data_IF_439833810183
#
_entry.id   IF_439833810183
#
_cell.length_a   1.000
_cell.length_b   1.000
_cell.length_c   1.000
_cell.angle_alpha   90.00
_cell.angle_beta   90.00
_cell.angle_gamma   90.00
#
_symmetry.space_group_name_H-M   'P 1'
#
loop_
_entity.id
_entity.type
_entity.pdbx_description
1 polymer ?
#
# COMPACT_ATOMS: atom_id res chain seq x y z
N UNK A 1 -8.76 -5.56 -23.99
CA UNK A 1 -7.65 -5.32 -24.96
C UNK A 1 -7.52 -5.48 -26.25
N UNK A 2 -7.80 -4.44 -26.92
CA UNK A 2 -7.85 -4.66 -28.81
C UNK A 2 -6.80 -3.77 -29.03
N UNK A 3 -5.69 -4.90 -29.23
CA UNK A 3 -3.91 -4.31 -30.49
C UNK A 3 -4.75 -4.15 -31.80
N UNK A 4 -5.04 -2.63 -31.99
CA UNK A 4 -5.45 -1.98 -33.28
C UNK A 4 -3.90 -1.92 -33.95
N UNK A 5 -3.61 -3.50 -34.58
CA UNK A 5 -2.20 -3.13 -35.62
C UNK A 5 -2.65 -2.42 -36.65
N UNK A 6 -1.75 -0.93 -36.55
CA UNK A 6 -2.09 0.13 -37.81
C UNK A 6 -1.27 -0.63 -38.54
N UNK A 7 -1.79 -0.75 -39.52
CA UNK A 7 -1.63 -1.33 -41.51
C UNK A 7 -0.51 0.01 -41.91
N UNK A 8 0.90 -0.23 -41.80
CA UNK A 8 1.79 0.06 -42.38
C UNK A 8 2.20 -0.05 -44.07
N UNK A 9 1.57 -0.85 -44.32
CA UNK A 9 1.50 -1.57 -45.60
C UNK A 9 0.00 -0.27 -46.81
N UNK A 10 -1.13 -0.25 -46.32
CA UNK A 10 -1.78 1.09 -47.03
C UNK A 10 -1.45 2.42 -47.72
N UNK A 11 -0.62 2.80 -47.35
CA UNK A 11 0.38 4.24 -47.60
C UNK A 11 1.31 4.01 -48.94
N UNK A 12 1.92 2.57 -48.77
CA UNK A 12 2.50 2.25 -49.88
C UNK A 12 1.84 1.90 -51.45
N UNK A 13 0.79 1.61 -51.67
CA UNK A 13 0.04 1.21 -52.23
C UNK A 13 -1.05 2.24 -53.31
N UNK A 14 -1.24 3.32 -52.04
CA UNK A 14 -1.30 4.67 -52.46
C UNK A 14 -0.45 5.39 -53.62
N UNK A 15 0.80 5.55 -52.99
CA UNK A 15 1.72 6.31 -53.25
C UNK A 15 1.74 5.81 -54.99
N UNK A 16 1.53 4.41 -55.52
CA UNK A 16 2.05 3.25 -56.21
C UNK A 16 1.24 3.94 -57.28
N UNK A 17 -0.16 3.87 -56.88
CA UNK A 17 -1.81 4.05 -57.73
C UNK A 17 -1.52 5.79 -58.69
N UNK A 18 -1.15 6.30 -57.47
CA UNK A 18 -0.89 7.95 -57.52
C UNK A 18 0.19 8.12 -58.99
N UNK A 19 0.92 7.66 -58.89
CA UNK A 19 2.31 7.71 -59.64
C UNK A 19 1.83 6.71 -61.03
N UNK A 20 1.16 5.91 -60.92
CA UNK A 20 0.50 5.11 -62.70
C UNK A 20 -0.07 6.64 -63.05
N UNK A 21 -1.12 6.94 -62.08
CA UNK A 21 -2.09 8.03 -62.73
C UNK A 21 -1.34 9.24 -63.64
N UNK A 22 -0.44 9.67 -63.14
CA UNK A 22 0.13 10.69 -63.20
C UNK A 22 1.06 10.56 -64.51
N UNK A 23 1.27 9.23 -64.40
CA UNK A 23 2.31 9.19 -65.78
C UNK A 23 1.06 8.28 -66.87
N UNK A 24 -0.24 8.15 -66.73
CA UNK A 24 -1.37 8.23 -67.95
C UNK A 24 -1.31 9.41 -68.04
N UNK A 25 -1.76 10.10 -67.31
CA UNK A 25 -2.36 12.07 -67.60
C UNK A 25 -0.87 12.27 -68.67
N UNK A 26 0.26 11.96 -68.20
CA UNK A 26 1.25 12.60 -69.00
C UNK A 26 1.02 12.13 -70.64
N UNK A 27 1.04 10.70 -70.46
CA UNK A 27 1.10 10.19 -71.86
C UNK A 27 -0.01 10.51 -72.94
N UNK A 28 -1.04 10.74 -72.36
CA UNK A 28 -2.04 11.35 -72.90
C UNK A 28 -1.95 12.45 -73.32
N UNK A 29 -1.23 13.59 -72.81
CA UNK A 29 -0.61 14.68 -73.60
C UNK A 29 0.88 14.46 -74.73
N UNK A 30 1.41 13.52 -74.59
CA UNK A 30 2.35 12.91 -75.46
C UNK A 30 1.60 12.47 -76.70
N UNK A 31 0.55 11.69 -76.89
CA UNK A 31 0.20 11.08 -77.84
C UNK A 31 -0.50 11.88 -78.75
N UNK A 32 -1.47 12.65 -77.85
CA UNK A 32 -2.04 14.00 -78.64
C UNK A 32 -0.78 14.73 -79.48
N UNK A 33 0.09 15.34 -78.76
CA UNK A 33 1.11 15.97 -79.52
C UNK A 33 1.94 15.11 -80.96
N UNK A 34 1.86 14.21 -80.45
CA UNK A 34 2.65 12.96 -81.67
C UNK A 34 1.57 13.00 -82.61
N UNK A 35 0.23 12.86 -82.15
CA UNK A 35 -0.86 12.98 -83.52
C UNK A 35 -1.17 14.21 -84.26
N UNK A 36 -0.73 15.36 -83.55
CA UNK A 36 -0.93 16.57 -84.12
C UNK A 36 0.52 16.78 -85.37
N UNK A 37 1.39 16.07 -85.13
CA UNK A 37 2.47 15.93 -85.81
C UNK A 37 2.63 15.04 -86.91
N UNK A 38 2.02 14.08 -87.11
CA UNK A 38 1.53 12.78 -87.88
C UNK A 38 0.29 13.91 -89.21
N UNK A 39 -0.18 14.71 -88.54
CA UNK A 39 -1.16 15.73 -89.42
C UNK A 39 -0.27 16.10 -90.40
N UNK A 40 -1.08 16.12 -91.92
CA UNK A 40 -0.65 16.89 -92.89
C UNK A 40 -1.67 18.39 -93.02
N UNK A 41 -0.77 19.07 -92.38
CA UNK A 41 -1.76 20.09 -92.17
C UNK A 41 -0.69 21.63 -91.85
N UNK A 42 -1.25 22.83 -92.17
CA UNK A 42 -0.15 23.92 -92.16
C UNK A 42 0.71 24.03 -91.15
N UNK A 43 1.81 24.61 -91.34
CA UNK A 43 2.39 24.61 -90.53
C UNK A 43 1.84 25.62 -89.10
N UNK A 44 1.33 26.88 -89.39
CA UNK A 44 0.87 27.69 -88.69
C UNK A 44 -0.38 27.43 -87.52
N UNK A 45 -1.22 26.14 -88.66
CA UNK A 45 -2.59 25.59 -87.67
C UNK A 45 -2.02 24.32 -86.27
N UNK A 46 -1.04 23.81 -87.12
CA UNK A 46 -0.32 22.64 -86.53
C UNK A 46 0.36 23.41 -85.19
N UNK A 47 1.14 24.53 -84.93
CA UNK A 47 1.60 25.01 -84.06
C UNK A 47 0.45 25.91 -83.10
N UNK A 48 -0.79 26.67 -83.95
CA UNK A 48 -1.60 26.59 -82.86
C UNK A 48 -2.39 25.64 -82.13
N UNK A 49 -2.59 24.21 -82.31
CA UNK A 49 -2.77 23.00 -82.00
C UNK A 49 -1.69 22.52 -80.95
N UNK A 50 -0.49 22.75 -80.87
CA UNK A 50 0.03 22.58 -80.30
C UNK A 50 0.09 23.02 -79.05
N UNK A 51 0.30 24.71 -79.39
CA UNK A 51 0.14 25.40 -78.15
C UNK A 51 -1.09 24.97 -77.84
N UNK A 52 -2.42 25.24 -77.50
CA UNK A 52 -3.50 24.95 -77.19
C UNK A 52 -3.14 23.56 -76.26
N UNK A 53 -2.54 22.71 -76.37
CA UNK A 53 -2.44 21.08 -76.32
C UNK A 53 -1.40 21.51 -74.77
N UNK A 54 -0.06 22.64 -75.24
CA UNK A 54 0.81 23.11 -74.03
C UNK A 54 0.18 23.74 -73.00
N UNK A 55 -1.45 24.54 -73.40
CA UNK A 55 -1.67 25.46 -72.21
C UNK A 55 -2.35 24.75 -71.68
N UNK A 56 -3.25 24.09 -72.42
CA UNK A 56 -4.08 22.95 -70.82
C UNK A 56 -2.88 21.99 -70.35
N UNK A 57 -2.13 21.15 -70.70
CA UNK A 57 -1.41 20.82 -69.97
C UNK A 57 -0.64 21.44 -68.80
N UNK A 58 -0.45 23.24 -68.77
CA UNK A 58 0.51 23.50 -67.49
C UNK A 58 -0.75 24.03 -66.89
N UNK A 59 -1.84 24.10 -67.69
CA UNK A 59 -3.17 24.62 -66.69
C UNK A 59 -3.60 23.54 -65.61
N UNK A 60 -3.58 22.17 -66.59
CA UNK A 60 -3.93 20.55 -65.62
C UNK A 60 -2.85 20.48 -64.30
N UNK A 61 -1.68 21.06 -64.96
CA UNK A 61 -0.20 20.82 -63.71
C UNK A 61 -0.48 21.82 -62.64
N UNK A 62 -1.02 23.36 -62.93
CA UNK A 62 -1.25 24.19 -62.38
C UNK A 62 -2.29 23.74 -61.38
N UNK A 63 -3.48 23.12 -61.78
CA UNK A 63 -4.70 22.48 -60.59
C UNK A 63 -3.94 21.16 -59.84
N UNK A 64 -3.01 20.17 -60.41
CA UNK A 64 -2.75 19.31 -59.70
C UNK A 64 -1.63 19.93 -58.67
N UNK A 65 -0.68 20.77 -59.03
CA UNK A 65 0.20 21.10 -58.03
C UNK A 65 -0.86 21.64 -56.66
N UNK A 66 -1.94 22.54 -56.73
CA UNK A 66 -2.65 23.37 -56.09
C UNK A 66 -3.14 22.19 -55.09
N UNK A 67 -3.88 20.91 -55.70
CA UNK A 67 -4.48 19.76 -54.97
C UNK A 67 -3.48 19.14 -54.54
N UNK A 68 -2.46 18.99 -54.61
CA UNK A 68 -1.12 18.45 -53.97
C UNK A 68 -0.79 19.06 -52.42
N UNK A 69 -0.70 20.42 -53.08
CA UNK A 69 -0.27 21.23 -51.60
C UNK A 69 -1.37 21.54 -50.92
N UNK A 70 -2.88 21.04 -51.46
CA UNK A 70 -4.19 20.97 -49.70
C UNK A 70 -4.32 19.77 -49.04
N UNK A 71 -4.05 18.51 -50.06
CA UNK A 71 -3.88 17.61 -49.34
C UNK A 71 -2.59 17.35 -48.18
N UNK A 72 -1.68 17.69 -49.00
CA UNK A 72 -0.20 17.69 -48.14
C UNK A 72 -0.90 18.95 -46.64
N UNK A 73 -0.85 20.23 -46.74
CA UNK A 73 -1.59 20.96 -45.81
C UNK A 73 -2.65 19.87 -44.85
N UNK A 74 -3.52 19.62 -45.27
CA UNK A 74 -4.66 18.45 -44.61
C UNK A 74 -4.23 17.74 -43.55
N UNK A 75 -2.89 16.65 -44.28
CA UNK A 75 -2.17 16.02 -44.07
C UNK A 75 -1.04 16.36 -42.71
N UNK A 76 -0.84 17.85 -42.67
CA UNK A 76 -0.10 18.37 -41.86
C UNK A 76 -0.69 18.76 -40.41
N UNK A 77 -2.08 19.44 -40.78
CA UNK A 77 -3.02 19.38 -39.64
C UNK A 77 -2.92 18.17 -39.09
N UNK A 78 -3.48 17.54 -40.02
CA UNK A 78 -3.95 15.91 -38.99
C UNK A 78 -3.23 15.10 -38.67
N UNK A 79 -1.54 15.22 -39.16
CA UNK A 79 -0.44 15.01 -37.65
C UNK A 79 -0.31 15.70 -36.42
N UNK A 80 -0.21 17.25 -36.90
CA UNK A 80 -0.31 17.80 -35.53
C UNK A 80 -1.69 17.69 -34.78
N UNK A 81 -3.01 17.48 -34.77
CA UNK A 81 -3.84 17.19 -34.30
C UNK A 81 -3.76 16.09 -33.28
N UNK A 82 -2.93 14.89 -34.14
CA UNK A 82 -3.19 13.41 -33.12
C UNK A 82 -1.42 13.60 -32.31
N UNK A 83 -0.66 14.57 -32.94
CA UNK A 83 0.59 15.28 -31.71
C UNK A 83 -0.22 15.59 -30.40
N UNK A 84 -0.90 16.71 -30.42
CA UNK A 84 -2.06 17.31 -29.55
C UNK A 84 -2.50 16.41 -29.02
N UNK A 85 -3.16 15.47 -29.38
CA UNK A 85 -3.96 14.34 -28.80
C UNK A 85 -3.25 13.90 -27.90
N UNK A 86 -1.81 13.32 -28.41
CA UNK A 86 -1.17 12.36 -27.78
C UNK A 86 -0.78 13.14 -26.46
N UNK A 87 0.07 14.26 -26.37
CA UNK A 87 0.81 14.73 -26.03
C UNK A 87 -0.61 15.38 -24.23
N UNK A 88 -2.04 15.50 -24.46
CA UNK A 88 -2.57 16.01 -23.75
C UNK A 88 -3.18 14.55 -22.92
N UNK A 89 -2.79 13.28 -23.60
CA UNK A 89 -3.62 12.11 -23.28
C UNK A 89 -2.28 11.56 -22.04
N UNK A 90 -0.78 11.66 -22.46
CA UNK A 90 0.34 11.65 -21.59
C UNK A 90 0.50 12.42 -20.37
N UNK A 91 0.05 13.65 -20.61
CA UNK A 91 -0.46 14.71 -19.55
C UNK A 91 -1.37 14.45 -18.54
N UNK A 92 -1.99 14.08 -19.01
CA UNK A 92 -3.53 13.54 -18.24
C UNK A 92 -3.04 12.30 -17.26
N UNK A 93 -2.73 11.07 -17.99
CA UNK A 93 -1.83 10.17 -17.08
C UNK A 93 -1.17 10.23 -16.54
N UNK A 94 -0.03 11.10 -16.40
CA UNK A 94 0.96 11.43 -15.53
C UNK A 94 0.74 12.24 -15.17
N UNK A 95 -0.32 13.20 -14.88
CA UNK A 95 -1.01 13.57 -13.65
C UNK A 95 -1.82 12.72 -13.09
N UNK A 96 -2.66 11.93 -13.05
CA UNK A 96 -3.33 10.97 -12.59
C UNK A 96 -2.32 9.82 -11.66
N UNK A 97 -1.00 9.54 -12.71
CA UNK A 97 -0.32 8.34 -11.78
C UNK A 97 0.24 9.39 -10.96
N UNK A 98 0.69 10.79 -10.93
CA UNK A 98 1.39 11.96 -9.66
C UNK A 98 0.22 11.97 -8.71
N UNK A 99 -1.40 11.70 -9.10
CA UNK A 99 -1.99 11.65 -7.62
C UNK A 99 -2.14 10.39 -7.38
N UNK A 100 -2.28 9.64 -8.10
CA UNK A 100 -2.09 8.13 -7.17
C UNK A 100 -1.25 8.11 -6.77
N UNK A 101 0.49 8.61 -7.05
CA UNK A 101 1.54 8.35 -6.79
C UNK A 101 1.11 9.42 -5.46
N UNK A 102 0.09 9.46 -3.98
CA UNK A 102 0.42 9.93 -3.04
C UNK A 102 2.04 8.79 -2.09
N UNK A 103 2.12 7.86 -3.38
CA UNK A 103 3.01 6.89 -3.02
C UNK A 103 3.70 7.04 -1.41
N UNK A 104 4.41 8.46 -1.19
CA UNK A 104 4.14 8.96 0.13
C UNK A 104 3.43 8.13 1.19
N UNK A 105 2.05 8.41 0.96
CA UNK A 105 0.93 7.83 2.20
C UNK A 105 1.12 6.73 1.54
N UNK A 106 0.90 6.09 1.07
CA UNK A 106 1.12 4.48 0.89
C UNK A 106 2.51 3.93 1.43
N UNK A 107 3.92 4.29 1.05
CA UNK A 107 5.23 4.15 2.33
C UNK A 107 4.66 4.72 3.43
N UNK A 108 4.23 5.72 4.05
CA UNK A 108 3.80 5.94 5.45
C UNK A 108 3.58 4.73 5.97
N UNK A 109 1.90 4.34 5.00
CA UNK A 109 1.09 3.45 6.17
C UNK A 109 1.77 1.86 6.11
N UNK A 110 2.35 1.90 5.19
CA UNK A 110 3.22 0.27 4.45
C UNK A 110 4.35 0.44 5.85
N UNK A 111 5.36 1.61 6.37
CA UNK A 111 5.67 1.96 7.19
C UNK A 111 5.82 2.03 8.69
N UNK A 112 4.53 2.00 9.18
CA UNK A 112 3.84 2.25 10.29
C UNK A 112 3.36 0.60 10.46
N UNK A 113 2.34 -0.02 9.59
CA UNK A 113 2.57 -1.24 9.54
C UNK A 113 3.84 -2.63 9.99
N UNK A 114 4.44 -2.13 8.97
CA UNK A 114 5.91 -3.07 9.70
C UNK A 114 6.38 -2.59 10.81
N UNK A 115 6.34 -1.50 11.92
CA UNK A 115 6.80 -1.19 12.78
C UNK A 115 6.06 -1.67 13.86
N UNK A 116 4.59 -2.08 13.69
CA UNK A 116 3.37 -2.78 14.64
C UNK A 116 3.90 -4.51 14.15
N UNK A 117 4.09 -5.07 13.33
CA UNK A 117 4.19 -6.37 12.89
C UNK A 117 5.20 -6.51 13.68
N UNK A 118 6.60 -5.60 13.75
CA UNK A 118 7.95 -5.90 15.01
C UNK A 118 7.26 -5.71 16.25
N UNK A 119 6.85 -4.99 16.62
CA UNK A 119 6.63 -4.56 18.33
C UNK A 119 5.66 -6.29 18.10
N UNK A 120 4.69 -6.97 17.72
CA UNK A 120 3.75 -7.92 18.01
C UNK A 120 4.62 -9.11 17.58
N UNK A 121 5.81 -9.45 16.85
CA UNK A 121 6.53 -10.68 16.85
C UNK A 121 7.36 -10.42 18.19
N UNK A 122 8.00 -9.49 18.80
CA UNK A 122 8.84 -9.55 20.04
C UNK A 122 7.90 -9.88 20.92
N UNK A 123 6.60 -9.50 21.34
CA UNK A 123 5.95 -9.17 22.38
C UNK A 123 5.03 -11.09 22.27
N UNK A 124 5.47 -11.17 20.55
CA UNK A 124 5.26 -12.59 20.77
C UNK A 124 6.23 -13.69 21.32
N UNK A 125 7.27 -13.65 21.29
CA UNK A 125 8.52 -13.79 21.38
C UNK A 125 8.76 -14.43 23.11
N UNK A 126 8.38 -13.02 23.38
CA UNK A 126 8.66 -12.69 24.96
C UNK A 126 7.41 -13.81 25.70
N UNK A 127 6.22 -13.49 25.17
CA UNK A 127 5.38 -14.47 25.81
C UNK A 127 5.46 -16.09 25.52
N UNK A 128 6.16 -16.65 24.64
CA UNK A 128 6.92 -17.74 24.01
C UNK A 128 7.91 -18.49 25.45
N UNK A 129 8.96 -17.80 25.51
CA UNK A 129 9.76 -17.58 26.39
C UNK A 129 8.92 -18.05 27.79
N UNK A 130 7.96 -16.72 28.30
CA UNK A 130 7.09 -16.67 29.80
C UNK A 130 6.59 -18.18 29.79
N UNK A 131 5.83 -18.62 28.65
CA UNK A 131 5.60 -19.94 28.75
C UNK A 131 5.93 -21.04 28.92
N UNK A 132 7.31 -20.81 27.85
CA UNK A 132 8.00 -22.30 28.26
C UNK A 132 8.67 -22.11 29.88
N UNK A 133 8.72 -20.84 30.03
CA UNK A 133 9.41 -21.16 31.32
C UNK A 133 8.78 -21.46 32.50
N UNK A 134 7.26 -21.02 32.26
CA UNK A 134 6.32 -21.99 33.53
C UNK A 134 5.68 -23.11 32.97
N UNK A 135 5.78 -23.23 31.83
CA UNK A 135 5.27 -24.82 31.48
C UNK A 135 6.85 -25.83 32.21
N UNK A 136 7.82 -25.56 32.39
CA UNK A 136 9.14 -25.80 32.82
C UNK A 136 8.95 -26.00 34.52
N UNK A 137 9.03 -24.27 34.64
CA UNK A 137 8.49 -24.27 36.45
C UNK A 137 7.37 -25.52 36.83
N UNK A 138 6.07 -25.41 36.29
CA UNK A 138 5.16 -26.73 36.54
C UNK A 138 5.76 -27.92 36.37
N UNK A 139 6.28 -28.22 35.35
CA UNK A 139 6.21 -29.50 35.36
C UNK A 139 7.54 -30.32 36.06
N UNK A 140 8.75 -29.29 37.25
CA UNK A 140 9.29 -29.13 37.61
C UNK A 140 8.74 -29.15 39.01
N UNK A 141 7.83 -28.75 39.27
CA UNK A 141 7.15 -28.76 40.52
C UNK A 141 6.26 -30.06 40.07
N UNK A 142 5.44 -31.01 39.35
CA UNK A 142 4.99 -32.03 39.69
C UNK A 142 6.02 -33.00 39.75
N UNK A 143 7.24 -33.15 38.69
CA UNK A 143 7.74 -34.11 39.60
C UNK A 143 9.03 -34.01 40.77
N UNK A 144 9.13 -32.81 41.43
CA UNK A 144 9.59 -32.62 42.77
C UNK A 144 8.74 -32.59 44.13
N UNK A 145 7.30 -32.35 43.96
CA UNK A 145 6.69 -31.79 44.80
C UNK A 145 6.25 -30.53 45.44
N UNK A 146 7.28 -30.12 44.57
CA UNK A 146 8.12 -28.40 45.28
C UNK A 146 7.38 -27.52 44.31
N UNK A 147 7.28 -26.32 45.19
CA UNK A 147 7.07 -24.91 44.06
C UNK A 147 8.39 -24.35 44.51
N UNK A 148 9.21 -24.19 43.96
CA UNK A 148 10.65 -23.36 43.67
C UNK A 148 10.66 -22.62 42.68
N UNK A 149 9.95 -21.49 43.68
CA UNK A 149 9.70 -19.83 42.30
C UNK A 149 11.31 -19.24 42.14
N UNK A 150 12.65 -20.01 42.52
CA UNK A 150 13.98 -19.12 42.75
C UNK A 150 14.22 -18.70 40.78
N UNK A 151 13.54 -19.69 39.81
CA UNK A 151 13.87 -20.41 38.76
C UNK A 151 13.25 -19.77 37.81
N UNK A 152 11.98 -19.25 38.22
CA UNK A 152 11.29 -18.61 37.02
C UNK A 152 11.33 -17.54 36.92
N UNK A 153 11.81 -17.41 35.83
CA UNK A 153 12.39 -15.58 35.19
C UNK A 153 11.37 -15.59 34.00
N UNK A 154 10.47 -14.16 34.28
CA UNK A 154 9.52 -14.09 33.18
C UNK A 154 10.19 -12.41 32.72
N UNK A 155 9.88 -12.38 31.07
CA UNK A 155 10.21 -11.21 30.91
C UNK A 155 9.06 -10.03 30.97
N UNK A 156 8.12 -10.67 30.42
CA UNK A 156 6.64 -10.05 30.28
C UNK A 156 5.88 -9.53 31.09
N UNK A 157 5.84 -10.95 31.96
CA UNK A 157 4.68 -10.31 33.79
C UNK A 157 5.87 -10.72 34.54
N UNK A 158 6.00 -9.35 35.66
CA UNK A 158 6.65 -9.67 36.80
C UNK A 158 6.41 -10.24 37.87
N UNK A 159 7.06 -11.40 38.18
CA UNK A 159 6.35 -12.91 39.13
C UNK A 159 5.90 -12.20 40.22
N UNK A 160 5.47 -11.19 40.59
CA UNK A 160 4.58 -10.68 41.65
C UNK A 160 3.22 -10.18 41.55
N UNK A 161 2.98 -9.98 39.95
CA UNK A 161 1.76 -9.85 39.14
C UNK A 161 0.97 -11.10 39.40
N UNK A 162 2.11 -12.17 39.07
CA UNK A 162 1.17 -13.56 39.21
C UNK A 162 1.10 -14.35 40.61
N UNK A 163 1.56 -13.95 41.40
CA UNK A 163 1.77 -14.99 42.44
C UNK A 163 0.51 -13.91 43.44
N UNK A 164 0.76 -12.64 42.95
CA UNK A 164 -0.92 -11.83 43.70
C UNK A 164 -0.75 -11.42 45.39
N UNK A 165 0.34 -11.34 45.74
CA UNK A 165 0.67 -10.67 46.65
C UNK A 165 1.63 -10.45 47.15
N UNK A 166 2.40 -8.95 47.24
CA UNK A 166 3.85 -8.96 47.50
C UNK A 166 4.24 -8.93 49.03
N UNK A 167 5.27 -9.58 49.78
CA UNK A 167 5.22 -9.53 51.22
C UNK A 167 5.21 -8.69 52.07
N UNK A 168 4.73 -7.35 51.52
CA UNK A 168 4.35 -6.50 52.45
C UNK A 168 2.70 -5.84 52.14
N UNK A 169 2.27 -6.75 51.49
CA UNK A 169 0.48 -6.57 51.47
C UNK A 169 0.17 -7.80 52.37
N UNK A 170 0.51 -8.91 52.45
CA UNK A 170 0.37 -9.77 53.45
C UNK A 170 0.88 -9.56 54.74
N UNK A 171 1.94 -8.66 55.36
CA UNK A 171 2.22 -8.09 56.14
C UNK A 171 0.86 -7.00 56.92
N UNK A 172 0.81 -6.23 55.91
CA UNK A 172 -0.67 -5.25 56.14
C UNK A 172 -1.76 -5.69 56.62
N UNK A 173 -2.57 -6.55 55.60
CA UNK A 173 -3.58 -6.83 55.27
C UNK A 173 -3.91 -8.21 56.47
N UNK A 174 -3.24 -9.24 56.67
CA UNK A 174 -3.00 -10.18 57.44
C UNK A 174 -2.15 -10.60 58.71
N UNK A 175 -1.26 -10.27 58.61
CA UNK A 175 -0.07 -10.68 59.88
C UNK A 175 -0.61 -9.39 60.67
N UNK A 176 -0.72 -7.88 60.16
CA UNK A 176 -0.81 -6.62 61.67
C UNK A 176 -2.05 -7.16 62.58
N UNK A 177 -3.45 -7.54 61.75
CA UNK A 177 -4.46 -7.82 62.34
C UNK A 177 -4.26 -9.04 62.73
N UNK A 178 -4.17 -9.86 62.65
CA UNK A 178 -3.73 -11.23 63.55
C UNK A 178 -3.12 -10.88 64.92
N UNK A 179 -1.78 -10.35 64.60
CA UNK A 179 -1.33 -9.92 65.62
C UNK A 179 -1.42 -9.33 66.47
N UNK A 180 -2.48 -7.97 66.39
CA UNK A 180 -3.04 -6.76 66.97
C UNK A 180 -4.15 -7.99 67.93
N UNK A 181 -5.20 -8.55 67.07
CA UNK A 181 -6.07 -9.43 67.66
C UNK A 181 -5.13 -10.60 68.89
N UNK A 182 -3.63 -11.00 68.51
CA UNK A 182 -3.58 -11.96 69.39
C UNK A 182 -3.05 -11.13 70.60
N UNK A 183 -2.53 -10.13 70.27
CA UNK A 183 -2.67 -8.86 71.73
C UNK A 183 -3.63 -8.17 72.58
N UNK A 184 -4.24 -8.26 71.57
CA UNK A 184 -5.84 -8.06 72.77
C UNK A 184 -6.34 -9.37 73.81
N UNK A 185 -5.95 -10.36 72.55
CA UNK A 185 -6.21 -11.87 73.40
C UNK A 185 -5.80 -11.89 74.76
N UNK A 186 -4.26 -11.66 74.77
CA UNK A 186 -3.24 -11.93 75.66
C UNK A 186 -3.76 -10.75 77.34
N UNK A 187 -4.12 -9.89 76.42
CA UNK A 187 -3.98 -8.74 77.54
C UNK A 187 -5.41 -9.17 78.52
N UNK A 188 -6.25 -10.00 77.52
CA UNK A 188 -7.86 -9.82 78.29
C UNK A 188 -7.36 -11.51 78.79
N UNK A 189 -6.74 -12.08 78.50
CA UNK A 189 -6.31 -13.17 79.20
C UNK A 189 -5.27 -12.83 80.61
N UNK A 190 -4.92 -11.75 80.52
CA UNK A 190 -3.95 -11.19 81.66
C UNK A 190 -4.98 -10.33 82.80
N UNK A 191 -6.01 -10.57 82.59
CA UNK A 191 -7.37 -9.28 82.95
C UNK A 191 -7.60 -10.64 84.10
N UNK A 192 -8.45 -11.55 83.05
CA UNK A 192 -8.81 -13.08 83.40
C UNK A 192 -8.13 -13.93 84.49
N UNK A 193 -6.83 -13.56 84.51
CA UNK A 193 -5.84 -14.44 85.44
C UNK A 193 -6.04 -13.44 86.70
N UNK A 194 -5.65 -12.48 86.80
CA UNK A 194 -5.68 -11.69 88.15
C UNK A 194 -7.22 -11.37 88.43
N UNK A 195 -8.09 -11.54 87.85
CA UNK A 195 -9.88 -11.62 88.54
C UNK A 195 -9.65 -13.09 89.42
N UNK A 196 -9.33 -14.03 89.01
CA UNK A 196 -9.33 -15.35 89.09
C UNK A 196 -8.30 -15.65 90.74
N UNK A 197 -7.12 -15.23 90.37
CA UNK A 197 -6.17 -14.84 91.54
C UNK A 197 -6.99 -14.17 93.11
N UNK A 198 -7.54 -12.83 92.72
CA UNK A 198 -8.40 -12.33 93.35
C UNK A 198 -9.78 -13.17 93.69
N UNK A 199 -10.09 -13.87 92.99
CA UNK A 199 -11.24 -14.77 93.23
C UNK A 199 -11.02 -15.48 94.28
N UNK A 200 -9.66 -16.70 94.03
CA UNK A 200 -8.71 -17.26 95.04
C UNK A 200 -8.79 -16.82 96.16
N UNK A 201 -8.33 -15.76 96.59
CA UNK A 201 -8.21 -15.15 97.69
C UNK A 201 -9.54 -14.69 98.59
N UNK A 202 -10.06 -14.34 97.53
CA UNK A 202 -11.21 -14.48 98.65
C UNK A 202 -12.00 -15.72 99.30
N UNK A 203 -11.85 -16.61 98.23
CA UNK A 203 -12.37 -17.85 98.20
C UNK A 203 -11.67 -18.69 99.70
N UNK A 204 -10.14 -18.36 99.61
CA UNK A 204 -9.34 -18.40 100.66
C UNK A 204 -9.79 -17.93 102.08
N UNK A 205 -9.81 -16.52 102.11
CA UNK A 205 -10.31 -15.76 103.38
C UNK A 205 -11.69 -16.43 103.92
N UNK A 206 -12.59 -16.42 102.99
CA UNK A 206 -14.09 -16.79 103.45
C UNK A 206 -14.16 -18.40 103.70
N UNK A 207 -12.93 -19.11 103.34
CA UNK A 207 -13.27 -20.07 103.82
C UNK A 207 -11.89 -20.84 105.28
N UNK A 208 -11.15 -19.64 105.50
CA UNK A 208 -10.75 -19.62 106.98
C UNK A 208 -11.74 -18.68 107.83
N UNK A 209 -12.71 -18.03 107.24
CA UNK A 209 -13.84 -17.34 108.15
C UNK A 209 -15.06 -18.43 108.64
N UNK A 210 -15.61 -19.89 107.58
CA UNK A 210 -15.88 -20.82 108.34
C UNK A 210 -15.15 -22.26 109.28
N UNK A 211 -14.06 -21.58 109.51
CA UNK A 211 -13.50 -22.54 110.44
C UNK A 211 -13.23 -22.21 111.66
N UNK A 212 -13.66 -20.86 111.82
CA UNK A 212 -13.60 -20.13 113.43
C UNK A 212 -15.26 -20.11 113.72
#
# INVERSE_FOLDING_TARGET
MTNSSCNGSACSLNVKHVATLFEEVQNRYVTKLASIDEKNIQIDERYKQKLSVYENYVKDLSVQTRLLLQSLDELEKEANQRVTLLENKLKKTHATLQSNYSLSDVTKTVSTVEAEKWKLTHDNLDLKHDLDSLVSFINHAKRTGRWETKKLNLIHIPYEKIVGVTSDDLSKTVVNPLSNELKYRNDRIEILQKENDQLRQIQNDLTKKVIL
#
